data_IF_597882547438
#
_entry.id   IF_597882547438
#
_cell.length_a   1.000
_cell.length_b   1.000
_cell.length_c   1.000
_cell.angle_alpha   90.00
_cell.angle_beta   90.00
_cell.angle_gamma   90.00
#
_symmetry.space_group_name_H-M   'P 1'
#
loop_
_entity.id
_entity.type
_entity.pdbx_description
1 polymer ?
#
# COMPACT_ATOMS: atom_id res chain seq x y z
N UNK A 1 -3.23 -13.63 23.69
CA UNK A 1 -3.56 -13.08 22.40
C UNK A 1 -3.18 -12.50 21.31
N UNK A 2 -2.24 -12.48 20.05
CA UNK A 2 -2.12 -11.43 19.34
C UNK A 2 -2.40 -11.13 17.98
N UNK A 3 -2.79 -10.15 18.09
CA UNK A 3 -3.65 -9.39 17.17
C UNK A 3 -2.71 -8.77 16.06
N UNK A 4 -1.69 -8.36 16.28
CA UNK A 4 -0.93 -7.59 15.78
C UNK A 4 -0.61 -8.18 14.62
N UNK A 5 -0.66 -9.55 14.66
CA UNK A 5 -0.11 -9.91 13.18
C UNK A 5 -0.85 -10.37 12.04
N UNK A 6 -2.29 -9.30 12.82
CA UNK A 6 -3.35 -9.21 11.66
C UNK A 6 -3.26 -8.84 10.71
N UNK A 7 -2.17 -7.52 10.51
CA UNK A 7 -1.78 -6.82 9.63
C UNK A 7 -0.48 -6.64 9.46
N UNK A 8 -0.19 -6.48 8.39
CA UNK A 8 1.12 -6.40 7.64
C UNK A 8 1.55 -5.13 7.42
N UNK A 9 3.00 -4.51 7.37
CA UNK A 9 3.25 -3.18 6.22
C UNK A 9 4.33 -3.96 5.75
N UNK A 10 4.10 -3.11 4.40
CA UNK A 10 5.37 -2.57 3.64
C UNK A 10 5.27 -1.52 2.78
N UNK A 11 6.63 -1.12 2.92
CA UNK A 11 7.05 -0.14 2.83
C UNK A 11 8.38 -0.35 1.80
N UNK A 12 7.65 0.89 0.48
CA UNK A 12 9.01 1.10 -1.22
C UNK A 12 8.74 2.30 -1.16
N UNK A 13 10.58 2.48 -0.71
CA UNK A 13 11.00 4.33 -0.79
C UNK A 13 11.78 4.07 -2.06
N UNK A 14 10.79 4.85 -3.30
CA UNK A 14 11.74 5.30 -4.33
C UNK A 14 13.00 6.67 -4.14
N UNK A 15 13.89 6.68 -4.23
CA UNK A 15 14.74 7.47 -3.57
C UNK A 15 15.03 8.76 -4.89
N UNK A 16 15.07 8.45 -6.11
CA UNK A 16 14.87 9.54 -7.04
C UNK A 16 13.99 10.23 -7.09
N UNK A 17 12.61 10.18 -6.36
CA UNK A 17 11.26 10.80 -6.80
C UNK A 17 11.19 11.70 -5.44
N UNK A 18 11.97 10.99 -4.43
CA UNK A 18 11.71 10.90 -2.98
C UNK A 18 9.71 10.69 -2.89
N UNK A 19 9.15 9.63 -3.17
CA UNK A 19 8.15 8.70 -3.28
C UNK A 19 7.99 7.58 -2.74
N UNK A 20 7.08 7.62 -1.84
CA UNK A 20 6.95 6.31 -0.41
C UNK A 20 5.42 6.11 -0.77
N UNK A 21 5.52 4.46 -0.87
CA UNK A 21 4.38 3.83 -0.68
C UNK A 21 4.14 2.62 0.41
N UNK A 22 3.32 2.68 1.16
CA UNK A 22 3.13 1.97 2.12
C UNK A 22 1.96 1.48 2.12
N UNK A 23 2.06 -0.34 2.05
CA UNK A 23 0.87 -1.05 1.57
C UNK A 23 0.90 -1.98 3.60
N UNK A 24 -0.33 -1.92 4.01
CA UNK A 24 -0.87 -2.40 4.78
C UNK A 24 -2.12 -2.76 4.64
N UNK A 25 -2.59 -4.15 5.73
CA UNK A 25 -3.99 -4.27 5.25
C UNK A 25 -3.80 -4.52 7.12
N UNK A 26 -5.78 -4.76 6.89
CA UNK A 26 -6.15 -5.13 8.24
C UNK A 26 -6.80 -6.50 8.24
N UNK A 27 -8.02 -6.76 9.44
CA UNK A 27 -8.02 -8.08 9.81
C UNK A 27 -8.62 -8.43 9.01
N UNK A 28 -9.43 -7.81 7.81
CA UNK A 28 -10.46 -8.41 7.03
C UNK A 28 -9.80 -8.99 5.45
N UNK A 29 -8.19 -8.52 5.40
CA UNK A 29 -8.01 -8.45 3.96
C UNK A 29 -7.61 -7.51 3.14
N UNK A 30 -8.31 -6.25 3.89
CA UNK A 30 -8.09 -5.37 2.33
C UNK A 30 -6.96 -4.90 2.84
N UNK A 31 -6.09 -4.91 1.33
CA UNK A 31 -5.11 -3.75 1.74
C UNK A 31 -5.11 -2.55 1.41
N UNK A 32 -4.28 -1.57 2.06
CA UNK A 32 -4.87 -0.17 1.75
C UNK A 32 -3.23 0.78 1.52
N UNK A 33 -3.26 1.16 0.56
CA UNK A 33 -2.20 1.88 -0.17
C UNK A 33 -2.05 3.14 0.28
N UNK A 34 -1.34 4.01 0.76
CA UNK A 34 -0.64 5.43 1.03
C UNK A 34 0.51 5.26 0.10
N UNK A 35 0.17 6.60 -0.38
CA UNK A 35 1.27 7.00 -1.58
C UNK A 35 1.46 8.38 -0.79
N UNK A 36 2.76 8.95 -0.99
CA UNK A 36 3.02 10.69 -0.58
C UNK A 36 4.13 10.60 -1.85
N UNK A 37 4.19 12.19 -2.17
CA UNK A 37 5.38 12.89 -3.29
C UNK A 37 6.32 12.94 -2.68
N UNK A 38 6.26 14.01 -1.69
CA UNK A 38 7.12 14.55 -0.31
C UNK A 38 6.52 14.42 1.01
N UNK A 39 6.81 13.64 1.82
CA UNK A 39 6.26 13.30 3.21
C UNK A 39 7.20 14.68 3.74
N UNK A 40 8.24 15.39 3.33
CA UNK A 40 8.94 16.04 4.62
C UNK A 40 8.06 17.49 4.05
N UNK A 41 7.43 17.66 2.85
CA UNK A 41 6.53 18.90 2.81
C UNK A 41 4.98 18.70 2.63
N UNK A 42 4.93 17.77 2.16
CA UNK A 42 3.39 17.91 2.38
C UNK A 42 2.73 16.69 3.00
N UNK A 43 1.67 16.47 4.09
CA UNK A 43 1.42 15.20 4.51
C UNK A 43 0.23 14.98 3.60
N UNK A 44 0.23 15.03 2.68
CA UNK A 44 -1.09 15.12 1.97
C UNK A 44 -1.03 13.67 1.38
N UNK A 45 -1.62 12.90 1.83
CA UNK A 45 -1.23 11.37 1.57
C UNK A 45 -2.81 10.90 1.09
N UNK A 46 -2.53 9.91 -0.08
CA UNK A 46 -3.52 9.70 -0.66
C UNK A 46 -3.72 8.23 -0.43
N UNK A 47 -4.65 7.38 -0.05
CA UNK A 47 -4.42 6.31 0.10
C UNK A 47 -5.58 5.59 -0.93
N UNK A 48 -5.45 4.10 -1.40
CA UNK A 48 -6.47 3.64 -2.19
C UNK A 48 -6.55 2.24 -1.26
N UNK A 49 -7.84 1.85 -1.26
CA UNK A 49 -8.41 0.58 -0.74
C UNK A 49 -8.38 -0.52 -1.81
N UNK A 50 -7.89 -1.60 -1.56
CA UNK A 50 -7.73 -2.94 -2.69
C UNK A 50 -8.85 -3.95 -1.48
N UNK A 51 -9.72 -4.19 -1.77
CA UNK A 51 -10.92 -5.43 -1.03
C UNK A 51 -10.26 -6.75 -1.24
N UNK A 52 -10.08 -8.11 -0.72
CA UNK A 52 -9.78 -9.15 -0.48
C UNK A 52 -9.53 -9.32 -1.97
N UNK A 53 -11.14 -9.36 -2.53
CA UNK A 53 -11.56 -10.17 -3.75
C UNK A 53 -10.72 -9.74 -4.87
N UNK A 54 -10.30 -8.59 -4.73
CA UNK A 54 -9.40 -7.92 -5.96
C UNK A 54 -8.01 -7.69 -5.75
N UNK A 55 -7.26 -8.06 -5.03
CA UNK A 55 -6.07 -8.19 -4.48
C UNK A 55 -5.58 -8.97 -5.97
N UNK A 56 -5.99 -9.86 -6.50
CA UNK A 56 -5.24 -11.24 -7.29
C UNK A 56 -5.61 -10.03 -8.50
N UNK A 57 -6.72 -9.67 -8.87
CA UNK A 57 -6.84 -8.60 -10.17
C UNK A 57 -5.77 -7.46 -10.55
N UNK A 58 -5.15 -7.20 -9.43
CA UNK A 58 -4.36 -6.25 -9.16
C UNK A 58 -3.27 -6.47 -9.90
N UNK A 59 -2.83 -7.40 -9.13
CA UNK A 59 -1.46 -8.61 -9.15
C UNK A 59 -1.67 -8.82 -10.71
N UNK A 60 -2.47 -8.98 -11.50
CA UNK A 60 -2.51 -9.29 -12.41
C UNK A 60 -2.34 -8.50 -13.96
N UNK A 61 -3.03 -7.40 -13.28
CA UNK A 61 -2.83 -6.22 -14.12
C UNK A 61 -1.41 -5.74 -14.26
N UNK A 62 -0.87 -5.30 -13.24
CA UNK A 62 0.25 -5.19 -12.55
C UNK A 62 1.29 -6.03 -13.44
N UNK A 63 1.04 -7.40 -13.66
CA UNK A 63 1.97 -8.00 -14.12
C UNK A 63 2.37 -7.84 -16.14
N UNK A 64 0.78 -7.80 -16.66
CA UNK A 64 0.73 -7.50 -17.80
C UNK A 64 1.12 -6.21 -18.34
N UNK A 65 1.43 -5.28 -17.16
CA UNK A 65 1.84 -3.82 -17.39
C UNK A 65 3.76 -3.87 -17.07
N UNK A 66 3.95 -4.94 -16.57
CA UNK A 66 5.30 -4.96 -16.69
C UNK A 66 6.17 -5.41 -17.55
#
# INVERSE_FOLDING_TARGET
MTYYEISKQIRIHNTEDDWDYVFTTDEYGTVSVRYNENLRVMPDCRTIHIPKDCIQHFIDALEQLK
#
